data_IF_649302496483
#
_entry.id   IF_649302496483
#
_cell.length_a   1.000
_cell.length_b   1.000
_cell.length_c   1.000
_cell.angle_alpha   90.00
_cell.angle_beta   90.00
_cell.angle_gamma   90.00
#
_symmetry.space_group_name_H-M   'P 1'
#
loop_
_entity.id
_entity.type
_entity.pdbx_description
1 polymer ?
#
# COMPACT_ATOMS: atom_id res chain seq x y z
N UNK A 1 -32.12 0.40 -28.07
CA UNK A 1 -30.91 -0.60 -28.48
C UNK A 1 -29.41 0.04 -28.70
N UNK A 2 -29.13 1.18 -28.82
CA UNK A 2 -27.90 2.07 -28.33
C UNK A 2 -27.81 1.87 -27.27
N UNK A 3 -28.83 2.01 -25.95
CA UNK A 3 -28.29 2.20 -24.50
C UNK A 3 -27.99 0.98 -23.70
N UNK A 4 -28.93 -0.07 -24.22
CA UNK A 4 -27.92 -0.96 -23.93
C UNK A 4 -26.68 -1.82 -24.27
N UNK A 5 -26.24 -1.60 -25.40
CA UNK A 5 -25.01 -1.94 -25.69
C UNK A 5 -23.89 -1.03 -25.14
N UNK A 6 -23.98 0.26 -25.24
CA UNK A 6 -23.33 1.14 -24.59
C UNK A 6 -23.02 0.82 -22.76
N UNK A 7 -24.23 0.51 -22.33
CA UNK A 7 -23.50 -0.43 -20.53
C UNK A 7 -23.28 -1.09 -20.51
N UNK A 8 -23.26 -2.25 -21.48
CA UNK A 8 -22.88 -3.57 -21.85
C UNK A 8 -21.18 -3.38 -21.71
N UNK A 9 -20.54 -2.37 -22.95
CA UNK A 9 -19.27 -1.84 -23.00
C UNK A 9 -18.67 -1.63 -21.69
N UNK A 10 -19.42 -0.44 -20.85
CA UNK A 10 -18.83 0.14 -19.89
C UNK A 10 -19.18 -1.08 -18.39
N UNK A 11 -19.94 -1.80 -18.62
CA UNK A 11 -19.52 -2.69 -17.32
C UNK A 11 -18.62 -4.18 -17.65
N UNK A 12 -18.68 -4.48 -19.20
CA UNK A 12 -17.30 -5.17 -19.56
C UNK A 12 -15.86 -4.30 -19.53
N UNK A 13 -15.66 -3.50 -19.84
CA UNK A 13 -14.52 -2.55 -19.07
C UNK A 13 -14.39 -2.07 -17.61
N UNK A 14 -15.49 -2.11 -17.18
CA UNK A 14 -14.92 -1.75 -15.58
C UNK A 14 -14.77 -3.25 -14.86
N UNK A 15 -15.33 -4.39 -15.33
CA UNK A 15 -14.91 -6.12 -15.18
C UNK A 15 -13.22 -6.06 -15.13
N UNK A 16 -13.16 -5.75 -16.53
CA UNK A 16 -11.63 -6.18 -16.84
C UNK A 16 -10.25 -5.39 -15.80
N UNK A 17 -10.95 -3.76 -15.89
CA UNK A 17 -9.76 -3.16 -14.79
C UNK A 17 -10.50 -3.70 -13.59
N UNK A 18 -10.91 -4.23 -12.89
CA UNK A 18 -11.07 -4.86 -12.33
C UNK A 18 -10.04 -6.03 -11.58
N UNK A 19 -10.47 -6.73 -12.60
CA UNK A 19 -9.83 -8.57 -12.65
C UNK A 19 -7.75 -7.75 -12.85
N UNK A 20 -7.64 -7.18 -13.19
CA UNK A 20 -6.14 -6.37 -14.08
C UNK A 20 -5.93 -6.16 -11.97
N UNK A 21 -6.81 -5.12 -11.84
CA UNK A 21 -5.87 -4.60 -10.30
C UNK A 21 -6.35 -5.69 -9.17
N UNK A 22 -6.73 -6.70 -8.91
CA UNK A 22 -7.01 -7.48 -8.41
C UNK A 22 -5.67 -8.23 -8.54
N UNK A 23 -5.27 -8.81 -9.86
CA UNK A 23 -3.71 -9.17 -9.88
C UNK A 23 -2.75 -8.41 -9.66
N UNK A 24 -2.59 -6.96 -9.86
CA UNK A 24 -2.01 -6.31 -9.31
C UNK A 24 -1.69 -6.18 -7.62
N UNK A 25 -2.88 -6.22 -7.26
CA UNK A 25 -3.18 -6.12 -5.71
C UNK A 25 -1.80 -6.92 -4.99
N UNK A 26 -1.93 -8.35 -5.31
CA UNK A 26 -1.39 -9.54 -4.75
C UNK A 26 -2.18 -9.52 -3.56
N UNK A 27 -3.35 -9.68 -3.14
CA UNK A 27 -3.79 -9.59 -1.88
C UNK A 27 -3.45 -10.90 -1.15
N UNK A 28 -2.39 -10.95 0.11
CA UNK A 28 -2.51 -12.34 0.90
C UNK A 28 -2.99 -12.06 1.96
N UNK A 29 -3.50 -10.45 2.44
CA UNK A 29 -4.40 -9.78 3.73
C UNK A 29 -5.38 -9.64 3.23
N UNK A 30 -6.56 -9.67 3.60
CA UNK A 30 -7.38 -9.29 3.30
C UNK A 30 -8.29 -7.83 3.95
N UNK A 31 -7.90 -8.22 5.40
CA UNK A 31 -8.65 -7.09 6.48
C UNK A 31 -7.63 -7.35 7.66
N UNK A 32 -7.51 -6.78 8.74
CA UNK A 32 -7.28 -5.89 9.90
C UNK A 32 -7.24 -7.46 11.07
N UNK A 33 -8.19 -7.89 10.54
CA UNK A 33 -8.15 -9.40 11.08
C UNK A 33 -7.31 -10.37 11.18
N UNK A 34 -7.50 -10.58 9.54
CA UNK A 34 -6.46 -11.84 8.75
C UNK A 34 -4.81 -11.27 9.17
N UNK A 35 -4.29 -9.69 9.16
CA UNK A 35 -3.46 -9.29 9.53
C UNK A 35 -2.67 -9.84 10.79
N UNK A 36 -3.54 -9.72 12.32
CA UNK A 36 -3.39 -10.25 13.02
C UNK A 36 -3.01 -11.57 13.26
N UNK A 37 -4.18 -13.13 12.51
CA UNK A 37 -4.06 -14.28 12.23
C UNK A 37 -2.72 -14.28 11.47
N UNK A 38 -1.90 -13.77 10.43
CA UNK A 38 -0.96 -13.59 9.78
C UNK A 38 0.08 -13.64 10.48
N UNK A 39 0.07 -12.45 11.36
CA UNK A 39 1.07 -12.34 12.16
C UNK A 39 1.03 -13.67 13.36
N UNK A 40 0.32 -13.86 13.74
CA UNK A 40 0.17 -14.85 14.74
C UNK A 40 0.97 -16.16 14.17
N UNK A 41 0.35 -16.79 12.95
CA UNK A 41 1.06 -17.87 12.31
C UNK A 41 2.58 -17.76 12.40
N UNK A 42 3.33 -16.92 11.81
CA UNK A 42 4.81 -16.25 11.55
C UNK A 42 5.41 -16.60 12.68
N UNK A 43 4.49 -16.11 14.33
CA UNK A 43 5.09 -16.37 15.31
C UNK A 43 5.58 -17.90 16.01
N UNK A 44 4.33 -18.22 15.81
CA UNK A 44 4.67 -20.25 16.21
C UNK A 44 5.20 -20.96 15.14
N UNK A 45 5.76 -20.30 14.14
CA UNK A 45 7.07 -20.75 13.73
C UNK A 45 8.72 -20.10 13.95
N UNK A 46 8.75 -19.62 15.33
CA UNK A 46 10.14 -18.75 14.79
C UNK A 46 11.05 -19.27 16.51
N UNK A 47 11.75 -19.60 16.33
CA UNK A 47 12.96 -19.68 17.47
C UNK A 47 13.75 -18.26 18.64
N UNK A 48 13.14 -17.41 17.78
CA UNK A 48 13.54 -16.11 18.36
C UNK A 48 13.02 -15.13 18.97
N UNK A 49 13.78 -14.87 19.86
CA UNK A 49 13.40 -14.69 21.39
C UNK A 49 12.73 -12.90 21.64
N UNK A 50 12.80 -12.38 20.57
CA UNK A 50 11.94 -11.68 20.00
C UNK A 50 11.47 -10.67 19.08
N UNK A 51 10.78 -11.16 18.10
CA UNK A 51 10.65 -10.83 16.38
C UNK A 51 10.41 -9.38 16.23
N UNK A 52 10.42 -8.66 15.27
CA UNK A 52 10.44 -7.85 15.38
C UNK A 52 9.13 -7.70 13.20
N UNK A 53 7.76 -7.17 13.68
CA UNK A 53 7.24 -7.67 12.55
C UNK A 53 6.89 -6.16 12.06
N UNK A 54 6.67 -5.73 10.52
CA UNK A 54 7.17 -4.22 10.11
C UNK A 54 5.76 -4.36 9.13
N UNK A 55 4.99 -3.11 9.59
CA UNK A 55 4.21 -2.74 8.19
C UNK A 55 4.35 -1.41 7.70
N UNK A 56 4.16 -1.62 6.46
CA UNK A 56 4.86 -0.20 5.63
C UNK A 56 3.56 0.04 5.60
N UNK A 57 3.10 1.38 5.73
CA UNK A 57 2.08 2.06 4.78
C UNK A 57 2.65 3.01 3.88
N UNK A 58 2.32 2.40 2.49
CA UNK A 58 2.59 3.59 1.37
C UNK A 58 1.93 4.49 0.97
N UNK A 59 2.06 5.90 1.04
CA UNK A 59 1.03 6.69 0.56
C UNK A 59 0.29 6.52 -0.87
N UNK A 60 -1.02 6.61 -0.36
CA UNK A 60 -1.93 6.41 -1.50
C UNK A 60 -2.91 7.51 -1.91
N UNK A 61 -3.24 8.32 -2.98
CA UNK A 61 -4.73 9.19 -3.07
C UNK A 61 -5.87 8.42 -2.52
N UNK A 62 -5.56 6.84 -2.24
CA UNK A 62 -7.21 6.07 -2.05
C UNK A 62 -6.82 6.49 -0.40
N UNK A 63 -7.48 7.23 -0.04
CA UNK A 63 -7.01 7.51 1.58
C UNK A 63 -7.62 6.83 3.00
N UNK A 64 -8.45 5.79 2.02
CA UNK A 64 -9.23 4.85 3.31
C UNK A 64 -8.55 3.33 3.11
N UNK A 65 -7.52 3.46 2.29
CA UNK A 65 -5.94 2.61 2.57
C UNK A 65 -5.18 2.89 4.15
N UNK A 66 -4.79 4.27 3.93
CA UNK A 66 -4.58 4.97 5.46
C UNK A 66 -5.39 4.81 6.54
N UNK A 67 -6.43 4.97 6.48
CA UNK A 67 -7.54 4.87 7.44
C UNK A 67 -7.50 3.40 7.96
N UNK A 68 -8.06 2.72 6.97
CA UNK A 68 -8.10 0.97 8.14
C UNK A 68 -6.11 0.81 8.37
N UNK A 69 -5.43 1.18 8.27
CA UNK A 69 -4.01 1.20 8.94
C UNK A 69 -4.36 1.93 10.06
N UNK A 70 -4.91 2.81 9.85
CA UNK A 70 -4.80 3.87 11.54
C UNK A 70 -5.68 3.61 12.54
N UNK A 71 -6.57 3.03 11.77
CA UNK A 71 -7.91 2.18 12.82
C UNK A 71 -7.16 1.08 13.43
N UNK A 72 -6.25 -0.14 12.97
CA UNK A 72 -5.78 -1.07 13.11
C UNK A 72 -4.70 -0.46 14.26
N UNK A 73 -3.81 0.40 13.82
CA UNK A 73 -2.76 0.73 14.68
C UNK A 73 -3.49 1.45 15.93
N UNK A 74 -4.52 2.06 15.75
CA UNK A 74 -5.26 2.61 17.07
C UNK A 74 -5.71 1.23 18.21
N UNK A 75 -5.95 0.30 17.24
CA UNK A 75 -6.14 -0.84 18.32
C UNK A 75 -5.52 -1.28 19.29
N UNK A 76 -3.95 -1.74 18.29
CA UNK A 76 -3.19 -2.44 19.15
C UNK A 76 -2.38 -1.82 19.89
N UNK A 77 -2.21 -0.25 20.09
CA UNK A 77 -2.30 0.80 21.52
C UNK A 77 -3.66 0.60 22.53
N UNK A 78 -4.59 -0.27 22.74
CA UNK A 78 -5.63 -0.38 23.76
C UNK A 78 -5.92 -1.59 23.71
N UNK A 79 -4.93 -2.63 23.61
CA UNK A 79 -5.26 -4.34 23.56
C UNK A 79 -3.71 -4.38 24.10
N UNK A 80 -3.26 -4.63 25.52
CA UNK A 80 -2.02 -5.03 26.49
C UNK A 80 -2.52 -7.01 25.90
N UNK A 81 -1.63 -7.60 25.35
CA UNK A 81 -1.84 -9.00 25.01
C UNK A 81 -0.93 -9.33 26.73
N UNK A 82 -1.98 -9.48 27.27
CA UNK A 82 -1.58 -10.17 28.53
C UNK A 82 -1.62 -11.57 28.91
N UNK A 83 -1.87 -12.45 27.86
CA UNK A 83 -1.85 -14.06 27.56
C UNK A 83 0.00 -13.99 26.65
N UNK A 84 1.05 -14.10 26.34
CA UNK A 84 2.09 -13.99 25.46
C UNK A 84 3.05 -13.08 26.21
N UNK A 85 3.18 -13.22 27.83
CA UNK A 85 4.42 -12.78 28.44
C UNK A 85 5.74 -13.55 28.55
N UNK A 86 5.97 -14.22 27.66
CA UNK A 86 7.09 -15.40 27.76
C UNK A 86 8.19 -14.33 26.36
N UNK A 87 7.45 -13.88 25.39
CA UNK A 87 7.90 -13.92 24.04
C UNK A 87 7.62 -12.12 23.46
N UNK A 88 7.72 -10.99 23.67
CA UNK A 88 6.65 -9.51 23.44
C UNK A 88 7.47 -9.85 22.12
N UNK A 89 5.96 -9.29 21.24
CA UNK A 89 6.66 -8.71 19.78
C UNK A 89 6.63 -7.37 19.27
N UNK A 90 8.03 -7.22 18.98
CA UNK A 90 8.16 -5.79 18.35
C UNK A 90 7.14 -5.53 16.94
N UNK A 91 6.15 -4.71 17.61
CA UNK A 91 5.67 -3.90 16.02
C UNK A 91 5.75 -2.28 15.76
N UNK A 92 6.34 -2.55 14.30
CA UNK A 92 6.65 -1.26 13.73
C UNK A 92 6.07 -0.72 12.08
N UNK A 93 5.16 0.06 12.48
CA UNK A 93 4.35 0.80 11.47
C UNK A 93 5.63 1.83 10.82
N UNK A 94 5.90 1.73 9.71
CA UNK A 94 6.28 2.91 8.70
C UNK A 94 5.29 3.67 7.96
N UNK A 95 5.46 5.12 8.03
CA UNK A 95 4.83 6.25 6.87
C UNK A 95 5.70 6.12 5.83
N UNK A 96 4.92 5.39 4.16
CA UNK A 96 6.45 5.55 3.23
C UNK A 96 5.57 6.57 2.38
N UNK A 97 6.70 7.47 1.72
CA UNK A 97 6.46 8.25 1.12
C UNK A 97 6.92 9.83 0.69
N UNK A 98 7.72 10.18 -0.11
CA UNK A 98 8.81 11.25 -0.14
C UNK A 98 8.32 12.01 -1.37
N UNK A 99 8.63 12.80 -2.06
CA UNK A 99 8.14 13.89 -2.86
C UNK A 99 8.19 12.56 -4.61
N UNK A 100 7.05 12.78 -5.47
CA UNK A 100 7.20 12.35 -6.48
C UNK A 100 6.06 12.48 -7.67
N UNK A 101 5.96 11.95 -8.33
CA UNK A 101 4.91 11.36 -9.28
C UNK A 101 3.19 11.31 -8.52
N UNK A 102 3.09 10.63 -7.39
CA UNK A 102 2.45 10.39 -7.16
C UNK A 102 1.38 11.26 -6.30
N UNK A 103 2.43 12.40 -5.64
CA UNK A 103 2.59 13.37 -4.78
C UNK A 103 1.44 14.62 -4.52
N UNK A 104 1.03 15.18 -6.28
CA UNK A 104 -0.02 15.92 -6.56
C UNK A 104 -1.68 15.26 -6.25
N UNK A 105 -1.36 13.93 -6.29
CA UNK A 105 -2.81 13.20 -6.15
C UNK A 105 -3.17 12.86 -5.18
N UNK A 106 -2.17 12.86 -3.72
CA UNK A 106 -2.31 12.69 -2.80
C UNK A 106 -2.77 14.03 -2.07
N UNK A 107 -2.37 15.28 -2.41
CA UNK A 107 -2.70 16.35 -2.57
C UNK A 107 -4.21 16.59 -2.93
N UNK A 108 -4.79 16.45 -3.76
CA UNK A 108 -5.72 16.37 -4.54
C UNK A 108 -6.95 15.60 -3.86
N UNK A 109 -6.39 14.49 -3.08
CA UNK A 109 -7.79 13.63 -2.60
C UNK A 109 -7.59 14.54 -1.15
N UNK A 110 -6.43 14.74 -0.58
CA UNK A 110 -6.50 15.41 1.10
C UNK A 110 -7.63 16.25 0.66
N UNK A 111 -7.77 17.60 -0.43
CA UNK A 111 -8.38 18.75 -0.76
C UNK A 111 -9.74 18.45 -0.74
N UNK A 112 -10.10 17.06 -1.79
CA UNK A 112 -11.19 17.09 -2.11
C UNK A 112 -12.08 16.25 -0.48
N UNK A 113 -11.17 16.21 0.36
CA UNK A 113 -11.92 15.18 1.86
C UNK A 113 -12.70 15.81 2.49
N UNK A 114 -13.74 15.91 2.76
CA UNK A 114 -14.88 16.58 3.72
C UNK A 114 -13.94 16.71 5.60
N UNK A 115 -12.83 14.99 5.56
CA UNK A 115 -12.68 15.24 6.42
C UNK A 115 -11.62 15.86 6.54
N UNK A 116 -10.24 15.82 5.58
CA UNK A 116 -9.10 16.12 5.49
C UNK A 116 -9.02 17.03 4.58
N UNK A 117 -9.61 17.59 4.49
CA UNK A 117 -9.39 19.20 3.83
C UNK A 117 -9.18 20.22 4.38
N UNK A 118 -9.25 20.17 6.12
CA UNK A 118 -8.41 21.61 7.01
C UNK A 118 -7.27 21.01 7.35
N UNK A 119 -6.75 20.17 6.94
CA UNK A 119 -5.11 20.20 6.88
C UNK A 119 -4.80 20.50 5.85
N UNK A 120 -5.15 20.60 4.33
CA UNK A 120 -4.37 21.01 3.27
C UNK A 120 -3.33 21.93 3.74
N UNK A 121 -3.91 22.91 3.74
CA UNK A 121 -2.55 24.59 3.85
C UNK A 121 -1.26 23.71 4.66
N UNK A 122 -1.32 22.91 5.73
CA UNK A 122 -0.11 22.15 6.40
C UNK A 122 0.47 21.67 5.74
N UNK A 123 -0.30 20.37 4.53
CA UNK A 123 0.64 19.47 4.60
C UNK A 123 1.01 19.87 2.52
N UNK A 124 0.52 20.59 1.74
CA UNK A 124 0.46 20.70 0.50
C UNK A 124 2.04 21.36 0.55
N UNK A 125 3.04 20.85 -0.66
CA UNK A 125 4.48 21.02 -0.57
C UNK A 125 5.00 20.04 0.47
N UNK A 126 4.84 19.03 1.27
CA UNK A 126 5.55 18.28 2.10
C UNK A 126 5.08 16.86 1.72
N UNK A 127 6.68 15.87 2.00
CA UNK A 127 6.54 14.75 1.66
C UNK A 127 5.43 14.18 1.73
N UNK A 128 4.78 13.09 1.12
CA UNK A 128 3.47 12.05 1.29
C UNK A 128 3.44 11.82 2.78
N UNK A 129 4.58 10.74 3.16
CA UNK A 129 4.56 10.60 4.45
C UNK A 129 4.18 11.63 6.03
N UNK A 130 4.18 12.52 5.55
CA UNK A 130 4.12 13.90 6.21
C UNK A 130 2.60 13.84 6.15
N UNK A 131 1.97 13.84 5.16
CA UNK A 131 0.45 13.94 5.14
C UNK A 131 0.23 12.92 5.40
N UNK A 132 0.79 11.73 5.71
CA UNK A 132 0.11 10.45 6.25
C UNK A 132 0.40 10.57 8.30
N UNK A 133 1.29 11.56 8.53
CA UNK A 133 1.71 11.48 9.80
C UNK A 133 0.99 12.26 10.16
N UNK A 134 0.44 13.77 9.61
CA UNK A 134 -0.58 14.57 9.90
C UNK A 134 -2.15 14.10 10.41
N UNK A 135 -2.29 13.07 9.29
CA UNK A 135 -3.54 12.24 9.79
C UNK A 135 -3.67 11.43 10.96
N UNK A 136 -2.39 10.52 10.74
CA UNK A 136 -2.41 9.46 12.12
C UNK A 136 -2.41 10.31 13.79
N UNK A 137 -1.85 11.62 13.45
CA UNK A 137 -1.46 12.18 14.60
C UNK A 137 -2.87 13.33 15.14
N UNK A 138 -3.52 13.75 13.81
CA UNK A 138 -4.86 14.68 13.97
C UNK A 138 -5.66 14.18 14.26
N UNK A 139 -6.02 12.86 13.68
CA UNK A 139 -7.36 12.31 13.67
C UNK A 139 -7.36 10.39 14.02
N UNK A 140 -6.18 10.32 14.52
CA UNK A 140 -6.40 8.65 14.76
C UNK A 140 -5.32 8.98 16.48
N UNK A 141 -4.61 9.79 16.67
CA UNK A 141 -4.17 9.62 17.82
C UNK A 141 -2.99 9.14 17.67
N UNK A 142 -2.27 8.47 16.63
CA UNK A 142 -0.83 8.24 17.12
C UNK A 142 -0.13 8.79 16.90
N UNK A 143 0.86 8.78 17.51
CA UNK A 143 2.00 9.03 17.87
C UNK A 143 3.31 9.17 16.44
N UNK A 144 3.82 9.84 16.28
CA UNK A 144 4.96 9.44 15.19
C UNK A 144 6.33 10.29 14.94
N UNK A 145 7.36 9.48 15.48
CA UNK A 145 8.50 10.14 16.06
C UNK A 145 9.91 9.39 15.59
N UNK A 146 11.29 10.11 15.10
CA UNK A 146 12.01 9.72 15.11
C UNK A 146 12.91 9.11 15.93
N UNK A 147 12.47 9.85 17.42
CA UNK A 147 12.72 9.24 18.43
C UNK A 147 12.08 8.92 19.43
N UNK A 148 11.24 8.00 19.12
CA UNK A 148 10.40 6.56 19.66
C UNK A 148 11.62 5.45 19.79
N UNK A 149 12.83 5.65 19.95
CA UNK A 149 13.32 4.42 20.71
C UNK A 149 13.04 4.09 21.99
N UNK A 150 11.56 2.79 21.91
CA UNK A 150 10.76 3.02 23.20
C UNK A 150 12.28 2.70 24.48
N UNK A 151 11.92 3.75 25.21
CA UNK A 151 13.05 4.02 26.93
C UNK A 151 13.24 2.84 27.53
N UNK A 152 13.81 2.28 28.45
CA UNK A 152 13.59 1.28 29.18
C UNK A 152 12.84 0.89 29.41
N UNK A 153 11.74 2.27 30.02
CA UNK A 153 10.68 1.71 30.83
C UNK A 153 9.40 1.77 29.62
N UNK A 154 9.54 1.92 28.24
CA UNK A 154 8.53 1.36 27.26
C UNK A 154 9.03 0.43 27.01
N UNK A 155 9.84 -0.42 26.80
CA UNK A 155 10.60 -1.54 26.84
C UNK A 155 10.38 -2.69 27.98
N UNK A 156 9.80 -1.93 29.04
CA UNK A 156 9.16 -2.47 30.36
C UNK A 156 7.64 -2.96 30.23
N UNK A 157 7.00 -1.71 29.69
CA UNK A 157 5.86 -1.35 29.15
C UNK A 157 5.81 -2.17 27.40
N UNK A 158 6.08 -3.45 27.30
CA UNK A 158 5.98 -4.20 26.19
C UNK A 158 4.95 -4.55 25.15
N UNK A 159 3.77 -3.74 24.94
CA UNK A 159 2.98 -3.73 23.91
C UNK A 159 3.11 -2.74 23.10
N UNK A 160 4.13 -1.59 22.79
CA UNK A 160 4.22 -0.80 21.98
C UNK A 160 4.04 -0.60 20.98
N UNK A 161 3.03 -0.60 19.70
CA UNK A 161 3.62 0.23 18.43
C UNK A 161 3.87 1.14 17.98
N UNK A 162 5.89 0.61 17.33
CA UNK A 162 6.04 2.00 17.10
C UNK A 162 6.10 2.53 15.76
N UNK A 163 5.55 3.98 15.53
CA UNK A 163 5.74 4.51 14.28
C UNK A 163 6.66 5.22 13.87
N UNK A 164 7.01 5.22 12.69
CA UNK A 164 8.44 5.67 12.06
C UNK A 164 8.06 6.13 10.75
N UNK A 165 8.94 7.38 9.81
CA UNK A 165 8.65 8.02 8.90
C UNK A 165 9.65 7.78 7.59
N UNK A 166 9.28 7.44 6.60
CA UNK A 166 10.08 7.38 5.68
C UNK A 166 10.01 8.20 4.09
N UNK A 167 10.30 9.17 4.38
CA UNK A 167 9.66 10.40 3.45
C UNK A 167 10.80 11.29 2.40
N UNK A 168 12.08 10.25 2.13
CA UNK A 168 12.63 10.42 1.39
C UNK A 168 12.38 9.57 -0.26
N UNK A 169 11.87 8.81 -0.52
CA UNK A 169 11.81 8.33 -1.75
C UNK A 169 10.99 8.94 -2.60
N UNK A 170 11.36 9.25 -3.43
CA UNK A 170 11.35 9.84 -4.78
C UNK A 170 10.34 8.99 -5.95
N UNK A 171 10.04 7.60 -5.37
CA UNK A 171 8.49 6.60 -6.08
C UNK A 171 8.51 5.85 -5.32
N UNK A 172 7.77 4.84 -5.91
CA UNK A 172 7.44 3.28 -4.95
C UNK A 172 8.69 2.03 -5.07
N UNK A 173 9.40 2.59 -6.31
CA UNK A 173 10.59 1.28 -6.10
C UNK A 173 11.73 1.95 -5.24
N UNK A 174 11.86 3.12 -5.01
CA UNK A 174 12.90 3.74 -3.90
C UNK A 174 12.42 3.82 -2.48
N UNK A 175 10.76 3.34 -2.37
CA UNK A 175 9.98 3.16 -1.05
C UNK A 175 10.48 2.04 -0.22
N UNK A 176 11.18 1.02 -0.60
CA UNK A 176 11.84 -0.23 0.24
C UNK A 176 13.21 0.44 0.66
N UNK A 177 14.19 0.69 -0.14
CA UNK A 177 15.68 1.34 0.38
C UNK A 177 15.45 1.88 1.17
N UNK A 178 14.59 3.37 1.07
CA UNK A 178 14.53 3.74 1.84
C UNK A 178 14.13 3.85 3.40
N UNK A 179 12.80 2.73 3.29
CA UNK A 179 12.56 2.13 4.34
C UNK A 179 13.21 1.24 5.16
N UNK A 180 14.22 0.63 4.37
CA UNK A 180 15.37 -0.01 5.08
C UNK A 180 16.21 0.69 5.89
N UNK A 181 16.72 1.68 5.15
CA UNK A 181 18.02 2.65 5.52
C UNK A 181 17.50 3.43 7.06
N UNK A 182 15.87 3.46 7.10
CA UNK A 182 15.05 4.45 8.22
C UNK A 182 15.26 2.61 9.45
N UNK A 183 14.85 1.63 8.80
CA UNK A 183 14.77 0.35 9.81
C UNK A 183 15.93 0.54 10.51
N UNK A 184 17.19 0.28 9.88
CA UNK A 184 18.65 0.08 10.18
C UNK A 184 19.24 1.46 11.26
N UNK A 185 18.76 2.70 10.88
CA UNK A 185 18.80 3.52 11.47
C UNK A 185 18.26 4.16 13.40
N UNK A 186 17.25 2.81 13.21
CA UNK A 186 16.61 2.66 14.35
C UNK A 186 16.60 1.14 15.42
N UNK A 187 18.12 0.35 14.77
CA UNK A 187 18.34 -0.75 15.37
C UNK A 187 17.82 -1.73 14.84
N UNK A 188 16.90 -2.08 13.84
CA UNK A 188 16.22 -3.01 13.40
C UNK A 188 16.72 -3.34 11.96
N UNK A 189 18.04 -4.39 12.29
CA UNK A 189 18.49 -4.76 10.96
C UNK A 189 17.97 -6.09 10.43
N UNK A 190 17.55 -7.19 11.11
CA UNK A 190 16.44 -8.09 10.75
C UNK A 190 15.14 -8.63 11.09
N UNK A 191 14.02 -7.38 10.44
CA UNK A 191 12.75 -7.82 10.36
C UNK A 191 12.10 -9.44 9.90
N UNK A 192 11.71 -9.91 11.09
CA UNK A 192 10.65 -10.85 10.84
C UNK A 192 9.66 -10.83 9.52
N UNK A 193 8.87 -9.88 9.59
CA UNK A 193 8.31 -9.85 8.79
C UNK A 193 8.14 -8.45 8.13
N UNK A 194 7.86 -8.12 6.52
CA UNK A 194 7.42 -7.26 6.34
C UNK A 194 5.91 -7.20 5.64
N UNK A 195 4.80 -6.13 6.01
CA UNK A 195 3.38 -6.33 5.29
C UNK A 195 3.69 -4.72 4.53
N UNK A 196 3.13 -5.10 3.61
CA UNK A 196 3.31 -3.81 2.40
C UNK A 196 1.90 -3.55 2.20
N UNK A 197 1.15 -2.45 2.70
CA UNK A 197 0.09 -1.47 2.55
C UNK A 197 0.48 -0.76 1.26
N UNK A 198 -0.60 -0.94 0.04
CA UNK A 198 -0.04 0.07 -1.32
C UNK A 198 -1.29 0.07 -1.44
N UNK A 199 -1.19 0.57 -2.43
CA UNK A 199 -2.65 1.09 -3.34
C UNK A 199 -2.50 -0.05 -4.86
N UNK A 200 -3.54 -1.03 -4.46
CA UNK A 200 -3.68 -2.18 -5.19
C UNK A 200 -3.35 -2.17 -6.64
N UNK A 201 -3.30 -0.97 -7.25
CA UNK A 201 -2.42 -1.29 -9.00
C UNK A 201 -0.99 -1.38 -8.56
N UNK A 202 -0.24 -0.46 -7.50
CA UNK A 202 1.27 -0.70 -7.02
C UNK A 202 1.73 -1.66 -6.21
N UNK A 203 0.75 -2.65 -5.24
CA UNK A 203 1.17 -3.43 -4.69
C UNK A 203 2.09 -4.34 -5.14
N UNK A 204 1.87 -5.10 -6.18
CA UNK A 204 2.66 -5.87 -7.20
C UNK A 204 4.23 -5.35 -7.66
N UNK A 205 4.71 -4.32 -7.95
CA UNK A 205 5.43 -3.82 -8.07
C UNK A 205 6.72 -3.45 -6.42
N UNK A 206 5.77 -2.92 -5.58
CA UNK A 206 6.41 -2.78 -4.44
C UNK A 206 6.65 -3.70 -3.77
N UNK A 207 5.82 -4.75 -3.32
CA UNK A 207 6.32 -6.20 -2.74
C UNK A 207 7.41 -6.73 -3.25
N UNK A 208 7.65 -6.70 -4.91
CA UNK A 208 8.83 -7.42 -5.67
C UNK A 208 10.20 -6.63 -5.20
N UNK A 209 10.00 -5.52 -5.21
CA UNK A 209 11.21 -4.12 -4.86
C UNK A 209 11.42 -4.37 -3.27
N UNK A 210 10.41 -4.74 -2.39
CA UNK A 210 11.27 -5.47 -0.88
C UNK A 210 11.71 -6.41 -0.88
N UNK A 211 11.14 -7.39 -1.94
CA UNK A 211 12.14 -8.46 -1.85
C UNK A 211 13.60 -8.64 -2.77
N UNK A 212 13.67 -7.70 -3.53
CA UNK A 212 14.86 -7.38 -4.33
C UNK A 212 16.14 -6.86 -3.42
N UNK A 213 15.42 -5.46 -2.10
CA UNK A 213 16.06 -5.08 -1.12
C UNK A 213 16.31 -5.84 -0.44
N UNK A 214 15.77 -6.97 0.41
CA UNK A 214 16.28 -8.24 1.13
C UNK A 214 16.89 -9.46 0.49
N UNK A 215 17.05 -9.71 -0.60
CA UNK A 215 17.64 -10.50 -1.53
C UNK A 215 18.71 -10.95 -0.84
N UNK A 216 20.03 -9.93 -0.20
CA UNK A 216 21.27 -10.16 -0.10
C UNK A 216 21.20 -10.46 1.69
N UNK A 217 20.10 -10.19 2.51
CA UNK A 217 20.08 -10.55 3.72
C UNK A 217 20.14 -11.91 4.43
N UNK A 218 21.43 -11.56 5.44
CA UNK A 218 21.51 -13.50 6.00
C UNK A 218 19.93 -14.05 6.46
N UNK A 219 19.34 -13.25 7.15
CA UNK A 219 18.14 -13.61 7.47
C UNK A 219 16.72 -12.42 6.62
N UNK A 220 15.97 -13.72 6.00
CA UNK A 220 15.54 -12.70 4.59
C UNK A 220 13.33 -12.88 5.67
N UNK A 221 13.44 -11.19 5.67
CA UNK A 221 12.02 -11.57 6.26
C UNK A 221 10.93 -11.88 5.40
N UNK A 222 10.16 -12.92 6.16
CA UNK A 222 8.49 -12.75 5.31
C UNK A 222 7.64 -11.86 4.49
N UNK A 223 7.84 -11.48 3.07
CA UNK A 223 6.82 -10.51 2.65
C UNK A 223 5.73 -10.53 2.51
N UNK A 224 4.60 -9.54 2.74
CA UNK A 224 3.30 -10.15 2.28
C UNK A 224 2.66 -8.79 1.75
N UNK A 225 1.46 -9.04 1.17
CA UNK A 225 0.85 -7.77 0.72
C UNK A 225 -0.79 -7.43 1.53
N UNK A 226 -0.69 -6.40 1.82
CA UNK A 226 -1.96 -5.72 2.35
C UNK A 226 -2.68 -4.78 1.88
N UNK A 227 -3.36 -4.77 0.60
CA UNK A 227 -3.58 -3.59 -0.16
C UNK A 227 -4.87 -2.71 0.07
N UNK A 228 -5.41 -3.13 1.47
CA UNK A 228 -6.91 -2.77 1.89
C UNK A 228 -7.91 -2.71 0.55
N UNK A 229 -8.71 -3.36 -0.12
CA UNK A 229 -9.37 -3.23 -0.96
C UNK A 229 -10.86 -3.16 -0.58
N UNK A 230 -11.76 -2.28 -1.43
CA UNK A 230 -12.98 -2.16 -0.43
C UNK A 230 -13.68 -3.11 -1.27
N UNK A 231 -15.14 -3.88 -0.48
CA UNK A 231 -15.99 -5.24 -0.33
C UNK A 231 -16.39 -5.09 -1.88
N UNK A 232 -16.81 -5.72 -3.09
CA UNK A 232 -17.27 -5.83 -4.12
C UNK A 232 -18.61 -5.53 -3.94
N UNK A 233 -18.86 -5.00 -5.01
CA UNK A 233 -18.39 -4.79 -6.35
C UNK A 233 -17.47 -3.51 -6.56
N UNK A 234 -15.89 -3.73 -6.47
CA UNK A 234 -15.64 -2.42 -6.24
C UNK A 234 -15.29 -1.53 -7.40
N UNK A 235 -16.10 -0.60 -7.64
CA UNK A 235 -16.02 0.21 -8.11
C UNK A 235 -14.83 1.48 -8.95
N UNK A 236 -13.68 0.97 -8.51
CA UNK A 236 -12.42 1.36 -9.29
C UNK A 236 -13.34 2.46 -10.26
N UNK A 237 -13.19 3.33 -9.94
CA UNK A 237 -13.96 4.57 -11.71
C UNK A 237 -15.25 5.28 -11.20
N UNK A 238 -15.51 4.53 -10.53
CA UNK A 238 -17.09 5.06 -10.13
C UNK A 238 -17.22 6.11 -9.58
N UNK A 239 -17.63 7.78 -9.54
CA UNK A 239 -17.85 8.11 -8.72
C UNK A 239 -18.41 8.11 -6.90
N UNK A 240 -17.75 7.93 -6.29
CA UNK A 240 -18.08 7.89 -4.89
C UNK A 240 -18.36 9.38 -4.68
N UNK A 241 -19.75 9.68 -4.63
CA UNK A 241 -19.63 11.19 -4.17
C UNK A 241 -20.13 11.23 -3.05
N UNK A 242 -19.04 11.03 -2.10
CA UNK A 242 -18.66 11.28 -0.84
C UNK A 242 -17.78 11.61 -0.46
N UNK A 243 -16.60 12.08 -1.58
CA UNK A 243 -15.24 12.24 -1.55
C UNK A 243 -13.89 11.18 -0.69
N UNK A 244 -14.82 9.73 -0.71
CA UNK A 244 -14.24 8.57 -0.33
C UNK A 244 -13.47 7.23 -1.51
N UNK A 245 -14.21 8.40 -3.13
CA UNK A 245 -14.21 8.14 -4.28
C UNK A 245 -12.76 7.26 -4.81
N UNK A 246 -12.33 6.23 -5.18
CA UNK A 246 -11.44 6.13 -5.96
C UNK A 246 -10.84 6.52 -6.87
N UNK A 247 -9.97 6.63 -7.89
CA UNK A 247 -9.70 7.87 -9.34
C UNK A 247 -10.81 7.24 -9.88
N UNK A 248 -10.91 8.72 -10.48
CA UNK A 248 -11.50 8.71 -11.67
C UNK A 248 -11.18 7.63 -12.79
N UNK A 249 -12.10 7.36 -13.61
CA UNK A 249 -12.02 5.79 -14.20
C UNK A 249 -10.72 6.36 -15.52
N UNK A 250 -10.61 7.60 -15.86
CA UNK A 250 -9.24 8.06 -16.67
C UNK A 250 -8.30 7.18 -15.98
N UNK A 251 -8.37 8.22 -15.08
CA UNK A 251 -7.25 7.81 -14.25
C UNK A 251 -6.52 6.61 -13.56
N UNK A 252 -7.89 6.22 -13.07
CA UNK A 252 -7.25 4.12 -12.60
C UNK A 252 -7.11 3.86 -13.81
N UNK A 253 -7.26 3.97 -15.15
CA UNK A 253 -6.96 2.79 -16.12
C UNK A 253 -5.55 3.48 -16.56
N UNK A 254 -5.00 4.51 -16.90
CA UNK A 254 -3.98 5.21 -16.72
C UNK A 254 -2.72 4.47 -15.57
N UNK A 255 -3.55 4.46 -14.49
CA UNK A 255 -2.70 3.50 -13.58
C UNK A 255 -2.34 2.31 -14.01
N UNK A 256 -3.44 1.34 -14.12
CA UNK A 256 -3.01 -0.03 -14.45
C UNK A 256 -2.48 -0.61 -15.33
N UNK A 257 -2.63 0.56 -16.49
CA UNK A 257 -1.90 0.05 -18.00
C UNK A 257 -0.21 1.02 -18.08
N UNK A 258 -0.23 1.51 -17.17
CA UNK A 258 1.19 2.07 -17.00
C UNK A 258 2.23 0.73 -16.46
N UNK A 259 1.71 -0.09 -14.82
CA UNK A 259 1.90 -0.92 -14.27
C UNK A 259 2.22 -2.15 -15.31
N UNK A 260 1.35 -2.47 -15.89
CA UNK A 260 1.19 -3.95 -16.69
C UNK A 260 2.28 -3.81 -17.33
N UNK A 261 3.04 -2.94 -18.05
CA UNK A 261 4.15 -3.07 -19.20
C UNK A 261 5.34 -3.38 -18.24
N UNK A 262 5.29 -3.17 -16.68
CA UNK A 262 6.83 -3.53 -16.21
C UNK A 262 6.37 -4.86 -15.25
N UNK A 263 5.30 -5.79 -15.44
CA UNK A 263 4.49 -6.89 -14.46
C UNK A 263 5.18 -7.86 -16.07
N UNK A 264 4.83 -7.21 -17.41
CA UNK A 264 5.51 -8.20 -18.67
C UNK A 264 6.61 -8.06 -18.62
N UNK A 265 7.72 -7.11 -18.88
CA UNK A 265 8.80 -7.40 -18.72
C UNK A 265 9.60 -8.28 -18.10
N UNK A 266 10.20 -9.02 -19.64
CA UNK A 266 10.75 -10.58 -19.07
C UNK A 266 12.45 -10.26 -18.74
N UNK A 267 13.03 -8.91 -19.39
CA UNK A 267 14.06 -8.66 -19.04
C UNK A 267 14.62 -7.99 -18.29
N UNK A 268 14.09 -6.67 -17.96
CA UNK A 268 14.50 -5.59 -16.67
C UNK A 268 13.18 -5.24 -16.09
N UNK A 269 11.92 -5.15 -15.93
CA UNK A 269 11.10 -5.60 -15.35
C UNK A 269 11.46 -6.02 -13.53
N UNK A 270 10.30 -5.90 -13.28
CA UNK A 270 10.43 -6.25 -11.42
C UNK A 270 11.88 -7.19 -11.16
N UNK A 271 12.93 -6.89 -11.21
CA UNK A 271 14.14 -7.09 -10.73
C UNK A 271 14.22 -7.57 -9.50
N UNK A 272 13.51 -9.34 -9.36
CA UNK A 272 13.80 -9.86 -8.09
C UNK A 272 14.85 -10.19 -8.00
N UNK A 273 15.69 -10.14 -6.97
CA UNK A 273 16.89 -10.46 -6.50
C UNK A 273 17.30 -11.85 -6.57
N UNK A 274 18.26 -12.56 -7.06
CA UNK A 274 18.98 -13.59 -7.06
C UNK A 274 17.95 -15.12 -7.12
N UNK A 275 16.78 -14.85 -8.23
CA UNK A 275 16.28 -15.90 -8.14
C UNK A 275 14.84 -15.65 -9.09
N UNK A 276 15.50 -16.41 -10.22
CA UNK A 276 14.05 -16.59 -11.80
C UNK A 276 12.95 -16.46 -11.25
N UNK A 277 11.72 -16.02 -11.54
CA UNK A 277 10.44 -15.67 -11.50
C UNK A 277 10.00 -14.83 -12.37
N UNK A 278 9.88 -15.00 -13.72
CA UNK A 278 8.71 -14.76 -14.84
C UNK A 278 7.21 -14.46 -13.95
N UNK A 279 6.83 -12.91 -14.06
CA UNK A 279 5.59 -12.94 -12.90
C UNK A 279 4.59 -13.47 -14.27
N UNK A 280 3.97 -15.21 -13.61
CA UNK A 280 2.67 -16.07 -14.54
C UNK A 280 1.67 -15.03 -14.50
N UNK A 281 1.25 -14.77 -15.62
CA UNK A 281 0.34 -13.28 -16.16
C UNK A 281 -0.77 -14.36 -16.99
N UNK A 282 -1.89 -14.36 -16.09
CA UNK A 282 -2.98 -15.84 -16.13
C UNK A 282 -3.46 -15.10 -17.47
N UNK A 283 -4.34 -15.60 -18.67
CA UNK A 283 -4.79 -15.55 -19.73
C UNK A 283 -5.98 -14.66 -19.53
N UNK A 284 -6.22 -14.52 -18.58
CA UNK A 284 -8.03 -14.31 -18.55
C UNK A 284 -7.49 -12.32 -18.15
N UNK A 285 -5.96 -12.29 -17.46
CA UNK A 285 -5.54 -11.04 -17.26
C UNK A 285 -4.70 -10.36 -18.47
N UNK A 286 -4.26 -11.33 -19.22
CA UNK A 286 -3.99 -10.57 -20.62
C UNK A 286 -5.18 -10.10 -21.35
N UNK A 287 -6.02 -11.07 -21.47
CA UNK A 287 -7.35 -10.35 -22.22
C UNK A 287 -7.90 -9.25 -21.80
N UNK A 288 -8.50 -9.44 -20.09
CA UNK A 288 -9.18 -8.23 -19.75
C UNK A 288 -7.78 -6.86 -19.53
N UNK A 289 -6.57 -6.99 -19.68
CA UNK A 289 -5.40 -6.04 -20.10
C UNK A 289 -5.42 -5.58 -21.71
N UNK A 290 -6.20 -6.76 -22.84
CA UNK A 290 -6.45 -5.81 -24.07
C UNK A 290 -7.57 -5.67 -24.13
N UNK A 291 -8.63 -5.88 -23.56
CA UNK A 291 -9.81 -5.00 -23.61
C UNK A 291 -10.03 -3.78 -23.42
N UNK A 292 -9.13 -3.70 -22.18
CA UNK A 292 -8.77 -2.08 -21.45
C UNK A 292 -7.67 -1.12 -22.27
N UNK A 293 -6.65 -1.59 -22.98
CA UNK A 293 -6.43 -1.18 -24.18
C UNK A 293 -7.23 -0.15 -24.93
N UNK A 294 -7.79 -1.30 -25.74
CA UNK A 294 -8.97 -1.16 -27.01
C UNK A 294 -10.58 0.10 -26.16
N UNK A 295 -10.62 -0.18 -25.15
CA UNK A 295 -11.53 0.42 -24.31
C UNK A 295 -10.55 2.13 -24.34
N UNK A 296 -9.52 2.50 -23.61
CA UNK A 296 -8.69 3.39 -23.54
C UNK A 296 -8.84 4.57 -24.44
N UNK A 297 -8.23 3.91 -25.98
CA UNK A 297 -8.21 4.09 -27.13
C UNK A 297 -9.15 4.60 -27.62
N UNK A 298 -10.40 3.94 -27.54
CA UNK A 298 -11.82 4.64 -28.19
C UNK A 298 -12.09 5.92 -27.30
N UNK A 299 -11.90 5.77 -26.07
CA UNK A 299 -12.04 7.07 -24.85
C UNK A 299 -11.24 8.39 -25.62
N UNK A 300 -10.10 8.39 -25.25
CA UNK A 300 -9.03 9.27 -26.22
C UNK A 300 -9.48 10.23 -27.25
N UNK A 301 -10.07 9.45 -28.25
CA UNK A 301 -10.80 9.61 -29.06
C UNK A 301 -11.59 10.51 -29.59
N UNK A 302 -12.59 9.96 -28.76
CA UNK A 302 -13.92 10.33 -28.60
C UNK A 302 -13.68 11.95 -27.41
N UNK A 303 -12.64 11.92 -27.01
CA UNK A 303 -12.64 13.43 -26.15
C UNK A 303 -11.75 14.69 -27.04
N UNK A 304 -10.92 13.67 -27.76
CA UNK A 304 -10.38 14.58 -28.63
C UNK A 304 -11.46 15.36 -29.96
N UNK A 305 -12.58 14.72 -29.83
CA UNK A 305 -13.51 14.99 -31.45
C UNK A 305 -14.59 15.86 -30.63
N UNK A 306 -13.92 16.25 -28.83
CA UNK A 306 -15.36 16.83 -28.48
C UNK A 306 -14.64 18.73 -27.59
N UNK A 307 -13.19 18.72 -28.25
CA UNK A 307 -12.82 19.46 -27.63
C UNK A 307 -12.34 20.39 -29.46
#
# INVERSE_FOLDING_TARGET
MHSQTFNKKTDELSSSANLITRFLALSQIYSANDLKTYLDTLSQNRNTTQPTDVVVLCASAILAIAEAVFEWAARQKKTPDLNNREHPRRMVLVLCGGVGPSTPFVYDAVKASARYECIFDCVEGRPEAFVLKVIAERFYGLEVGPDLMPSRSDLENQDCLTILMADRSVNCGASPEETQKVLESHGIHNPSSITVVQDPAMSRRTVASFENVYSKSAQRPKIASWPVLAPEPPAYGAKLDDGKGLWSMDRFLDRILGEMPAVRDNGHGYRRGSGSSRVDIPDEVEDAWSTVLEGYGSRCLTQTLKS
#
